data_IF_140829372584
#
_entry.id   IF_140829372584
#
_cell.length_a   1.000
_cell.length_b   1.000
_cell.length_c   1.000
_cell.angle_alpha   90.00
_cell.angle_beta   90.00
_cell.angle_gamma   90.00
#
_symmetry.space_group_name_H-M   'P 1'
#
loop_
_entity.id
_entity.type
_entity.pdbx_description
1 polymer ?
#
# COMPACT_ATOMS: atom_id res chain seq x y z
N UNK A 1 15.08 -7.78 0.29
CA UNK A 1 15.10 -8.98 1.04
C UNK A 1 13.40 -9.25 0.32
N UNK A 2 12.62 -10.40 0.82
CA UNK A 2 11.28 -10.42 0.12
C UNK A 2 10.37 -10.85 1.45
N UNK A 3 9.44 -9.85 1.00
CA UNK A 3 8.26 -9.77 2.08
C UNK A 3 7.30 -10.94 1.72
N UNK A 4 7.37 -11.70 3.25
CA UNK A 4 6.08 -12.54 3.53
C UNK A 4 5.12 -11.96 3.48
N UNK A 5 3.80 -12.79 2.24
CA UNK A 5 2.85 -12.20 2.16
C UNK A 5 1.75 -13.38 2.97
N UNK A 6 2.34 -14.49 3.42
CA UNK A 6 1.51 -15.07 4.83
C UNK A 6 1.76 -14.61 6.03
N UNK A 7 3.28 -14.15 6.06
CA UNK A 7 2.94 -13.36 7.25
C UNK A 7 1.96 -12.23 6.99
N UNK A 8 1.98 -11.04 6.20
CA UNK A 8 1.13 -10.08 6.20
C UNK A 8 -0.20 -9.98 6.22
N UNK A 9 -1.05 -11.64 5.43
CA UNK A 9 -2.05 -11.73 5.67
C UNK A 9 -2.75 -12.07 7.11
N UNK A 10 -1.54 -13.00 7.95
CA UNK A 10 -2.37 -13.62 9.01
C UNK A 10 -2.01 -12.42 10.30
N UNK A 11 -1.21 -11.92 9.93
CA UNK A 11 -1.21 -10.17 10.99
C UNK A 11 -2.04 -9.53 10.64
N UNK A 12 -2.44 -9.23 9.19
CA UNK A 12 -3.77 -8.35 9.18
C UNK A 12 -4.99 -9.01 9.74
N UNK A 13 -5.09 -10.32 9.48
CA UNK A 13 -6.21 -10.74 9.98
C UNK A 13 -6.64 -11.19 11.45
N UNK A 14 -5.35 -11.25 11.87
CA UNK A 14 -4.74 -11.67 13.48
C UNK A 14 -5.30 -9.82 14.31
N UNK A 15 -4.70 -9.23 13.84
CA UNK A 15 -4.18 -7.53 14.58
C UNK A 15 -4.59 -6.78 13.98
N UNK A 16 -4.60 -6.41 12.73
CA UNK A 16 -5.34 -5.56 11.61
C UNK A 16 -4.40 -4.89 11.16
N UNK A 17 -2.99 -4.88 11.38
CA UNK A 17 -1.84 -4.41 11.00
C UNK A 17 -0.34 -5.63 11.20
N UNK A 18 0.37 -4.69 10.08
CA UNK A 18 2.13 -5.07 10.59
C UNK A 18 3.08 -4.27 10.27
N UNK A 19 4.33 -4.45 11.01
CA UNK A 19 4.92 -3.60 10.73
C UNK A 19 5.80 -4.57 10.32
N UNK A 20 6.65 -3.87 9.32
CA UNK A 20 7.83 -4.71 8.28
C UNK A 20 9.17 -3.52 8.41
N UNK A 21 10.56 -4.13 9.00
CA UNK A 21 11.84 -3.14 9.15
C UNK A 21 11.85 -3.52 7.95
N UNK A 22 12.94 -2.66 7.17
CA UNK A 22 12.95 -2.39 5.90
C UNK A 22 12.44 -3.21 4.60
N UNK A 23 11.50 -2.86 4.68
CA UNK A 23 10.06 -3.23 3.78
C UNK A 23 10.37 -2.28 2.31
N UNK A 24 10.98 -1.12 2.24
CA UNK A 24 11.28 -0.90 0.35
C UNK A 24 13.05 -1.03 0.47
N UNK A 25 13.46 -1.26 -0.61
CA UNK A 25 14.86 -1.30 -1.29
C UNK A 25 15.74 -0.11 -0.78
N UNK A 26 16.62 -0.40 -0.47
CA UNK A 26 16.91 1.08 -0.11
C UNK A 26 17.68 2.09 -1.30
N UNK A 27 17.45 1.85 -2.33
CA UNK A 27 17.78 2.87 -3.46
C UNK A 27 16.50 3.53 -3.90
N UNK A 28 15.20 2.86 -3.27
CA UNK A 28 13.65 3.59 -3.65
C UNK A 28 13.53 4.29 -2.25
N UNK A 29 14.51 4.34 -1.19
CA UNK A 29 13.99 5.19 0.00
C UNK A 29 14.83 6.03 -0.11
N UNK A 30 16.18 5.99 -0.50
CA UNK A 30 16.94 7.12 -0.47
C UNK A 30 16.49 8.09 -1.74
N UNK A 31 16.00 7.43 -2.85
CA UNK A 31 15.23 8.63 -4.45
C UNK A 31 13.96 8.90 -3.81
N UNK A 32 13.13 8.45 -2.49
CA UNK A 32 12.12 9.42 -2.38
C UNK A 32 12.90 10.41 -1.68
N UNK A 33 13.56 9.63 -0.59
CA UNK A 33 13.95 11.27 -0.14
C UNK A 33 14.70 12.16 -0.53
N UNK A 34 15.63 11.85 -1.23
CA UNK A 34 15.57 13.40 -2.78
C UNK A 34 14.78 13.73 -3.06
N UNK A 35 13.82 13.03 -3.58
CA UNK A 35 12.60 13.76 -4.14
C UNK A 35 11.97 14.61 -3.97
N UNK A 36 11.78 14.49 -2.36
CA UNK A 36 11.25 14.90 -1.49
C UNK A 36 11.59 16.51 -1.11
N UNK A 37 13.59 16.65 -1.16
CA UNK A 37 13.77 17.65 -0.60
C UNK A 37 13.86 18.76 -2.11
N UNK A 38 13.59 18.02 -3.04
CA UNK A 38 13.45 18.83 -4.48
C UNK A 38 12.39 19.39 -4.62
N UNK A 39 11.41 18.81 -4.19
CA UNK A 39 9.77 19.69 -4.29
C UNK A 39 9.42 21.42 -3.52
N UNK A 40 8.82 22.44 -4.53
CA UNK A 40 8.97 23.41 -3.94
C UNK A 40 7.98 23.31 -2.39
N UNK A 41 7.75 24.40 -1.95
CA UNK A 41 6.92 24.62 -1.13
C UNK A 41 5.37 25.22 -1.74
N UNK A 42 5.69 25.65 -3.26
CA UNK A 42 4.02 25.33 -3.80
C UNK A 42 3.70 24.00 -4.25
N UNK A 43 4.39 23.39 -4.17
CA UNK A 43 3.82 21.75 -4.43
C UNK A 43 3.14 21.08 -3.66
N UNK A 44 3.41 21.43 -2.20
CA UNK A 44 2.77 20.80 -0.82
C UNK A 44 1.25 21.79 -0.85
N UNK A 45 0.41 20.61 -0.71
CA UNK A 45 -0.78 20.82 -0.42
C UNK A 45 -1.07 20.86 0.80
N UNK A 46 -1.78 21.79 1.12
CA UNK A 46 -2.02 21.47 2.84
C UNK A 46 -3.45 20.37 2.87
N UNK A 47 -3.03 19.63 3.57
CA UNK A 47 -3.99 18.52 3.73
C UNK A 47 -5.12 18.66 4.51
N UNK A 48 -6.68 18.25 3.89
CA UNK A 48 -7.95 18.04 4.22
C UNK A 48 -8.00 16.64 4.92
N UNK A 49 -9.97 17.05 5.68
CA UNK A 49 -10.26 15.48 5.56
C UNK A 49 -11.68 15.64 4.98
N UNK A 50 -12.53 14.65 5.18
CA UNK A 50 -14.10 14.16 4.52
C UNK A 50 -13.88 13.80 3.12
N UNK A 51 -14.97 13.34 2.83
CA UNK A 51 -14.87 12.76 1.32
C UNK A 51 -15.89 13.70 0.81
N UNK A 52 -15.95 13.30 -0.89
CA UNK A 52 -16.73 13.94 -1.70
C UNK A 52 -17.21 15.46 -1.01
N UNK A 53 -18.06 15.96 -0.96
CA UNK A 53 -18.54 17.52 -0.77
C UNK A 53 -18.60 18.10 0.55
N UNK A 54 -17.85 17.22 1.68
CA UNK A 54 -17.61 17.11 3.09
C UNK A 54 -16.17 17.29 3.31
N UNK A 55 -15.04 17.52 2.26
CA UNK A 55 -14.14 18.03 2.47
C UNK A 55 -13.95 19.53 2.83
N UNK A 56 -13.09 19.45 4.09
CA UNK A 56 -12.80 20.52 4.61
C UNK A 56 -11.31 20.26 5.06
N UNK A 57 -10.26 21.83 5.33
CA UNK A 57 -9.11 21.95 5.84
C UNK A 57 -9.28 22.23 6.97
N UNK A 58 -9.39 21.22 8.17
CA UNK A 58 -9.37 21.49 9.50
C UNK A 58 -7.89 21.43 10.58
N UNK A 59 -7.44 22.18 10.70
CA UNK A 59 -5.85 21.95 11.33
C UNK A 59 -6.04 21.29 12.47
N UNK A 60 -7.43 21.04 13.40
CA UNK A 60 -7.64 20.86 14.60
C UNK A 60 -7.84 19.59 14.36
N UNK A 61 -7.65 18.83 13.07
CA UNK A 61 -7.61 17.00 12.71
C UNK A 61 -6.48 16.63 12.58
N UNK A 62 -5.87 17.96 11.12
CA UNK A 62 -4.72 17.43 10.74
C UNK A 62 -3.67 18.91 10.16
N UNK A 63 -2.19 19.05 10.13
CA UNK A 63 -1.58 20.39 10.22
C UNK A 63 -0.68 19.85 8.88
N UNK A 64 -0.32 18.93 8.66
CA UNK A 64 0.70 18.43 7.42
C UNK A 64 0.15 18.87 6.34
N UNK A 65 1.30 18.85 5.72
CA UNK A 65 1.18 19.17 4.23
C UNK A 65 1.68 18.06 3.27
N UNK A 66 0.95 17.86 2.61
CA UNK A 66 0.70 16.59 1.23
C UNK A 66 1.57 16.96 0.14
N UNK A 67 2.10 15.77 -0.45
CA UNK A 67 2.52 15.82 -1.94
C UNK A 67 1.54 14.50 -2.66
N UNK A 68 0.75 14.81 -3.09
CA UNK A 68 0.46 13.20 -4.02
C UNK A 68 1.38 12.69 -4.88
N UNK A 69 1.97 11.57 -4.87
CA UNK A 69 3.02 10.99 -5.54
C UNK A 69 2.00 10.11 -7.05
N UNK A 70 2.68 10.39 -7.86
CA UNK A 70 2.81 9.79 -9.55
C UNK A 70 3.11 9.34 -9.87
N UNK A 71 2.84 8.63 -11.35
CA UNK A 71 4.15 7.94 -12.35
C UNK A 71 5.34 8.60 -12.96
N UNK A 72 4.79 10.10 -12.70
CA UNK A 72 5.51 10.90 -13.91
C UNK A 72 6.99 11.07 -13.55
N UNK A 73 6.93 10.92 -12.12
CA UNK A 73 8.63 10.95 -11.44
C UNK A 73 8.89 9.27 -11.51
N UNK A 74 10.27 8.80 -11.86
CA UNK A 74 10.96 7.67 -11.68
C UNK A 74 10.77 7.05 -10.19
N UNK A 75 11.03 8.14 -8.68
CA UNK A 75 11.14 7.73 -7.76
C UNK A 75 10.25 7.48 -7.08
N UNK A 76 9.09 7.96 -7.52
CA UNK A 76 7.51 7.91 -7.46
C UNK A 76 7.31 6.74 -7.95
N UNK A 77 7.29 6.27 -8.82
CA UNK A 77 7.00 5.63 -9.72
C UNK A 77 8.01 3.59 -9.17
N UNK A 78 9.12 4.03 -8.89
CA UNK A 78 9.19 3.17 -8.11
C UNK A 78 9.19 2.71 -6.69
N UNK A 79 8.05 2.97 -6.23
CA UNK A 79 7.73 3.02 -5.03
C UNK A 79 6.42 2.59 -5.07
N UNK A 80 5.73 2.86 -6.04
CA UNK A 80 4.32 2.12 -6.99
C UNK A 80 4.61 1.37 -6.87
N UNK A 81 6.02 0.77 -7.98
CA UNK A 81 5.90 -0.59 -8.13
C UNK A 81 5.79 -1.45 -7.12
N UNK A 82 6.84 -1.34 -6.39
CA UNK A 82 6.59 -1.90 -5.12
C UNK A 82 5.53 -2.46 -4.30
N UNK A 83 4.93 -1.47 -3.99
CA UNK A 83 3.52 -1.68 -3.27
C UNK A 83 2.70 -2.29 -4.14
N UNK A 84 2.44 -2.07 -5.62
CA UNK A 84 1.97 -3.21 -6.31
C UNK A 84 1.77 -4.61 -6.50
N UNK A 85 3.13 -4.94 -6.14
CA UNK A 85 4.12 -6.41 -5.75
C UNK A 85 3.49 -6.80 -4.27
N UNK A 86 3.09 -6.02 -3.44
CA UNK A 86 2.51 -6.19 -2.19
C UNK A 86 1.04 -6.69 -2.41
N UNK A 87 0.14 -5.62 -3.42
CA UNK A 87 -1.09 -5.88 -3.76
C UNK A 87 -1.30 -6.65 -4.47
N UNK A 88 -0.77 -7.47 -5.52
CA UNK A 88 -0.99 -8.16 -6.55
C UNK A 88 -0.85 -9.31 -6.03
N UNK A 89 0.52 -9.51 -5.08
CA UNK A 89 0.52 -10.92 -4.30
C UNK A 89 -0.43 -11.64 -2.90
N UNK A 90 -0.82 -11.07 -2.17
CA UNK A 90 -2.17 -11.02 -1.71
C UNK A 90 -3.15 -11.02 -2.68
N UNK A 91 -3.50 -10.42 -3.31
CA UNK A 91 -4.73 -10.71 -4.80
C UNK A 91 -4.63 -12.30 -4.92
N UNK A 92 -3.33 -12.71 -5.71
CA UNK A 92 -3.36 -13.75 -6.75
C UNK A 92 -3.25 -14.94 -5.36
N UNK A 93 -2.76 -15.45 -4.26
CA UNK A 93 -2.92 -15.91 -3.02
C UNK A 93 -4.33 -16.21 -2.35
N UNK A 94 -5.10 -15.14 -2.77
CA UNK A 94 -6.35 -15.56 -2.18
C UNK A 94 -7.11 -15.94 -3.23
N UNK A 95 -7.00 -15.55 -4.27
CA UNK A 95 -7.71 -16.19 -5.52
C UNK A 95 -7.77 -17.74 -5.69
N UNK A 96 -5.87 -18.04 -5.32
CA UNK A 96 -5.90 -19.67 -5.78
C UNK A 96 -6.19 -20.17 -4.48
N UNK A 97 -6.68 -19.72 -3.05
CA UNK A 97 -6.42 -20.20 -1.86
C UNK A 97 -8.25 -20.70 -2.41
N UNK A 98 -9.65 -19.51 -2.78
CA UNK A 98 -10.55 -20.01 -3.20
C UNK A 98 -10.91 -20.75 -4.52
N UNK A 99 -10.24 -20.98 -5.19
CA UNK A 99 -10.14 -21.97 -6.42
C UNK A 99 -9.51 -23.12 -5.56
N UNK A 100 -8.97 -23.46 -4.85
CA UNK A 100 -8.65 -24.96 -4.17
C UNK A 100 -9.87 -24.97 -3.15
N UNK A 101 -10.24 -24.22 -2.75
CA UNK A 101 -11.60 -24.72 -1.68
C UNK A 101 -12.69 -24.86 -2.33
N UNK A 102 -13.33 -24.73 -3.74
CA UNK A 102 -14.37 -24.93 -4.35
C UNK A 102 -13.96 -26.23 -4.73
N UNK A 103 -12.78 -26.68 -5.53
CA UNK A 103 -12.50 -27.74 -5.71
C UNK A 103 -12.52 -29.00 -5.41
N UNK A 104 -12.00 -28.61 -4.03
CA UNK A 104 -12.06 -29.96 -2.82
C UNK A 104 -13.79 -29.55 -2.28
N UNK A 105 -14.61 -28.70 -2.42
CA UNK A 105 -16.03 -28.81 -1.87
C UNK A 105 -16.70 -29.43 -2.88
N UNK A 106 -16.28 -29.23 -4.39
CA UNK A 106 -17.06 -30.06 -5.52
C UNK A 106 -16.10 -31.40 -5.52
N UNK A 107 -15.36 -31.68 -4.85
CA UNK A 107 -15.31 -33.38 -4.72
C UNK A 107 -15.77 -33.97 -4.17
N UNK A 108 -16.25 -33.45 -2.52
CA UNK A 108 -17.58 -33.51 -1.42
C UNK A 108 -18.37 -33.81 -1.97
N UNK A 109 -19.17 -34.46 -3.06
CA UNK A 109 -20.99 -34.94 -3.12
C UNK A 109 -20.57 -36.44 -2.97
N UNK A 110 -21.56 -36.21 -2.47
CA UNK A 110 -21.63 -37.83 -1.46
C UNK A 110 -22.02 -39.14 -2.66
N UNK A 111 -21.36 -40.27 -2.29
CA UNK A 111 -22.37 -41.23 -2.59
C UNK A 111 -23.00 -41.44 -1.52
#
# INVERSE_FOLDING_TARGET
MSISIDKVADALSEEGYIVIPYALDDDVLHGLQQRVTRLSSEQWLRAGVGRNTDYQQNKKIRSDSIFWISKDDPQELAFLQEMEVLRVKDEKDRKEAERKERYQRGKRKPQ
#
